data_IF_908813303396
#
_entry.id   IF_908813303396
#
_cell.length_a   1.000
_cell.length_b   1.000
_cell.length_c   1.000
_cell.angle_alpha   90.00
_cell.angle_beta   90.00
_cell.angle_gamma   90.00
#
_symmetry.space_group_name_H-M   'P 1'
#
loop_
_entity.id
_entity.type
_entity.pdbx_description
1 polymer ?
#
# COMPACT_ATOMS: atom_id res chain seq x y z
N UNK A 1 16.46 20.61 -8.70
CA UNK A 1 17.22 21.00 -9.54
C UNK A 1 16.41 21.36 -10.64
N UNK A 2 16.02 22.35 -11.28
CA UNK A 2 15.31 23.03 -12.24
C UNK A 2 15.95 22.88 -13.65
N UNK A 3 15.45 22.96 -14.87
CA UNK A 3 16.50 22.54 -16.05
C UNK A 3 15.92 24.28 -16.58
N UNK A 4 17.13 24.71 -16.95
CA UNK A 4 16.34 25.75 -17.97
C UNK A 4 15.68 25.62 -19.23
N UNK A 5 14.90 26.89 -19.57
CA UNK A 5 14.26 26.26 -20.97
C UNK A 5 15.25 26.19 -22.30
N UNK A 6 16.48 26.59 -22.33
CA UNK A 6 17.90 26.58 -23.01
C UNK A 6 18.12 25.02 -23.32
N UNK A 7 18.10 24.38 -21.84
CA UNK A 7 18.44 22.93 -21.57
C UNK A 7 17.47 22.55 -22.26
N UNK A 8 16.40 22.25 -22.09
CA UNK A 8 15.08 21.34 -22.81
C UNK A 8 15.19 21.89 -24.06
N UNK A 9 15.37 22.65 -24.67
CA UNK A 9 15.32 22.91 -25.81
C UNK A 9 16.72 22.32 -27.28
N UNK A 10 17.88 22.39 -26.17
CA UNK A 10 19.03 21.92 -26.61
C UNK A 10 19.13 20.07 -26.63
N UNK A 11 18.28 19.45 -26.11
CA UNK A 11 17.77 18.05 -25.62
C UNK A 11 16.97 17.44 -26.50
N UNK A 12 16.12 18.68 -26.95
CA UNK A 12 14.55 18.34 -28.26
C UNK A 12 16.10 18.64 -29.26
N UNK A 13 16.58 18.96 -29.44
CA UNK A 13 17.53 18.86 -30.95
C UNK A 13 18.08 17.92 -31.02
N UNK A 14 18.25 16.79 -30.32
CA UNK A 14 19.08 15.93 -30.01
C UNK A 14 18.82 14.96 -31.68
N UNK A 15 19.31 14.04 -32.35
CA UNK A 15 18.86 12.92 -33.32
C UNK A 15 17.80 12.42 -32.91
N UNK A 16 17.09 11.09 -33.55
CA UNK A 16 16.49 10.31 -33.24
C UNK A 16 17.99 9.38 -32.18
N UNK A 17 19.01 8.87 -32.89
CA UNK A 17 19.91 8.16 -32.45
C UNK A 17 20.87 8.53 -31.09
N UNK A 18 20.74 9.68 -31.12
CA UNK A 18 21.59 10.19 -29.54
C UNK A 18 20.09 10.18 -28.36
N UNK A 19 18.86 10.63 -28.63
CA UNK A 19 17.63 10.38 -28.17
C UNK A 19 18.02 8.99 -27.37
N UNK A 20 18.11 7.90 -28.39
CA UNK A 20 18.10 6.71 -27.88
C UNK A 20 19.10 6.39 -27.20
N UNK A 21 20.44 6.20 -28.12
CA UNK A 21 21.49 6.01 -26.82
C UNK A 21 21.41 6.90 -25.64
N UNK A 22 21.13 8.49 -25.27
CA UNK A 22 20.92 9.06 -23.85
C UNK A 22 19.74 8.28 -23.09
N UNK A 23 18.84 7.62 -23.50
CA UNK A 23 17.24 6.92 -22.92
C UNK A 23 17.97 4.98 -22.54
N UNK A 24 18.63 4.89 -23.49
CA UNK A 24 19.51 3.42 -23.09
C UNK A 24 20.02 3.42 -21.61
N UNK A 25 21.02 4.71 -21.63
CA UNK A 25 22.13 5.11 -20.67
C UNK A 25 21.12 5.83 -19.38
N UNK A 26 20.24 6.23 -19.27
CA UNK A 26 19.03 6.77 -18.39
C UNK A 26 18.70 5.62 -17.69
N UNK A 27 17.93 4.68 -18.84
CA UNK A 27 16.94 3.38 -18.32
C UNK A 27 17.89 2.33 -17.33
N UNK A 28 19.43 2.25 -17.63
CA UNK A 28 20.52 1.54 -16.86
C UNK A 28 20.52 1.97 -15.24
N UNK A 29 20.25 3.61 -15.32
CA UNK A 29 20.42 4.05 -13.75
C UNK A 29 19.31 3.83 -13.49
N UNK A 30 18.13 4.29 -13.88
CA UNK A 30 16.91 4.00 -13.33
C UNK A 30 15.76 2.42 -13.54
N UNK A 31 16.49 2.03 -12.82
CA UNK A 31 15.46 0.88 -12.92
C UNK A 31 13.75 0.75 -12.81
N UNK A 32 13.24 1.53 -11.83
CA UNK A 32 12.08 1.67 -11.86
C UNK A 32 11.39 2.00 -13.21
N UNK A 33 11.84 3.24 -13.59
CA UNK A 33 11.34 3.23 -14.96
C UNK A 33 11.36 2.52 -15.94
N UNK A 34 12.55 1.75 -16.12
CA UNK A 34 12.92 0.52 -16.80
C UNK A 34 11.72 -0.08 -16.91
N UNK A 35 11.30 -1.12 -15.63
CA UNK A 35 10.80 -2.09 -15.30
C UNK A 35 9.07 -1.64 -15.84
N UNK A 36 8.77 -0.06 -15.54
CA UNK A 36 7.71 0.69 -16.38
C UNK A 36 7.31 0.61 -17.02
N UNK A 37 8.54 1.11 -18.12
CA UNK A 37 8.32 1.25 -19.76
C UNK A 37 8.53 -0.33 -20.14
N UNK A 38 9.30 -1.40 -19.77
CA UNK A 38 8.96 -2.89 -20.41
C UNK A 38 7.08 -3.28 -19.90
N UNK A 39 7.04 -3.09 -18.59
CA UNK A 39 5.43 -3.13 -18.80
C UNK A 39 4.66 -2.35 -19.88
N UNK A 40 4.62 -1.27 -20.03
CA UNK A 40 4.13 -0.26 -20.82
C UNK A 40 4.34 -1.05 -22.20
N UNK A 41 5.05 -1.14 -22.87
CA UNK A 41 5.30 -1.73 -24.06
C UNK A 41 5.84 -2.80 -24.47
N UNK A 42 5.92 -3.97 -23.76
CA UNK A 42 6.24 -5.08 -23.93
C UNK A 42 5.57 -5.97 -23.30
N UNK A 43 5.51 -5.74 -21.81
CA UNK A 43 4.66 -6.94 -21.25
C UNK A 43 3.10 -7.32 -21.89
N UNK A 44 3.12 -9.04 -22.25
CA UNK A 44 1.88 -9.15 -22.58
C UNK A 44 0.26 -9.78 -21.41
N UNK A 45 0.61 -9.27 -20.55
CA UNK A 45 -0.42 -9.40 -19.00
C UNK A 45 -0.43 -7.63 -18.89
N UNK A 46 -1.63 -8.20 -18.57
CA UNK A 46 -2.38 -6.52 -17.95
C UNK A 46 -2.44 -5.80 -16.72
N UNK A 47 -2.78 -4.88 -16.20
CA UNK A 47 -2.84 -4.17 -15.12
C UNK A 47 -3.26 -5.56 -13.67
N UNK A 48 -4.11 -5.95 -14.65
CA UNK A 48 -5.09 -6.85 -13.52
C UNK A 48 -4.40 -8.10 -13.09
N UNK A 49 -3.89 -8.50 -13.99
CA UNK A 49 -3.23 -10.09 -14.40
C UNK A 49 -2.31 -9.82 -13.40
N UNK A 50 -1.21 -9.18 -13.52
CA UNK A 50 0.03 -8.62 -12.66
C UNK A 50 -1.12 -8.20 -11.10
N UNK A 51 -1.47 -7.44 -10.77
CA UNK A 51 -2.38 -7.87 -9.24
C UNK A 51 -2.55 -8.90 -9.07
N UNK A 52 -3.32 -9.87 -9.70
CA UNK A 52 -3.66 -11.25 -9.58
C UNK A 52 -2.44 -12.18 -8.87
N UNK A 53 -1.52 -12.01 -9.82
CA UNK A 53 -0.16 -12.61 -9.44
C UNK A 53 0.36 -11.90 -7.80
N UNK A 54 0.32 -10.57 -8.02
CA UNK A 54 0.80 -10.02 -6.78
C UNK A 54 0.22 -10.20 -5.83
N UNK A 55 -1.68 -10.18 -5.47
CA UNK A 55 -2.18 -10.84 -4.35
C UNK A 55 -1.45 -12.63 -3.73
N UNK A 56 -1.56 -13.10 -5.05
CA UNK A 56 -0.55 -14.47 -4.80
C UNK A 56 0.65 -14.56 -4.00
N UNK A 57 1.60 -13.74 -4.53
CA UNK A 57 3.13 -13.43 -3.33
C UNK A 57 2.22 -12.67 -2.63
N UNK A 58 1.80 -11.96 -2.05
CA UNK A 58 1.12 -11.45 -0.69
C UNK A 58 0.89 -12.43 0.47
N UNK A 59 -0.03 -12.82 -0.14
CA UNK A 59 -0.76 -14.21 0.68
C UNK A 59 0.17 -15.27 0.95
N UNK A 60 1.26 -15.72 -0.01
CA UNK A 60 2.20 -16.70 -0.12
C UNK A 60 3.07 -15.99 1.50
N UNK A 61 3.99 -14.78 0.52
CA UNK A 61 4.68 -13.99 1.82
C UNK A 61 4.25 -14.09 2.72
N UNK A 62 2.72 -13.35 3.11
CA UNK A 62 2.58 -13.36 4.79
C UNK A 62 2.34 -14.56 5.64
N UNK A 63 2.23 -15.39 4.90
CA UNK A 63 1.89 -16.94 5.21
C UNK A 63 3.50 -17.05 5.84
N UNK A 64 4.51 -17.21 4.95
CA UNK A 64 5.90 -17.95 5.23
C UNK A 64 6.28 -16.58 6.37
N UNK A 65 5.82 -15.35 6.61
CA UNK A 65 6.20 -14.49 7.57
C UNK A 65 5.44 -15.21 9.04
N UNK A 66 4.46 -15.27 8.73
CA UNK A 66 3.61 -15.80 9.80
C UNK A 66 4.41 -16.59 11.02
N UNK A 67 5.00 -17.50 10.69
CA UNK A 67 6.26 -18.39 11.10
C UNK A 67 7.20 -17.50 12.11
N UNK A 68 7.21 -16.19 11.95
CA UNK A 68 8.55 -15.54 12.73
C UNK A 68 7.26 -14.19 14.21
N UNK A 69 5.80 -14.66 13.77
CA UNK A 69 5.19 -13.81 15.04
C UNK A 69 5.87 -13.28 16.35
N UNK A 70 6.10 -14.52 16.57
CA UNK A 70 7.05 -14.31 18.21
C UNK A 70 8.39 -13.89 18.00
N UNK A 71 8.46 -13.46 17.07
CA UNK A 71 9.46 -12.46 16.91
C UNK A 71 9.49 -11.02 15.67
N UNK A 72 8.81 -10.11 16.64
CA UNK A 72 7.85 -9.02 16.20
C UNK A 72 8.84 -8.02 15.14
N UNK A 73 9.85 -8.13 15.91
CA UNK A 73 11.34 -6.73 15.01
C UNK A 73 11.68 -7.50 14.11
N UNK A 74 11.47 -8.78 13.81
CA UNK A 74 11.88 -9.81 12.72
C UNK A 74 10.72 -9.29 11.50
N UNK A 75 9.65 -10.14 12.26
CA UNK A 75 8.07 -9.95 11.07
C UNK A 75 7.55 -8.73 10.67
N UNK A 76 7.75 -7.67 11.85
CA UNK A 76 7.08 -6.21 11.19
C UNK A 76 8.12 -5.84 10.25
N UNK A 77 9.71 -6.03 9.92
CA UNK A 77 10.60 -6.13 9.18
C UNK A 77 10.34 -6.91 7.81
N UNK A 78 9.45 -7.62 7.42
CA UNK A 78 9.28 -8.63 7.10
C UNK A 78 8.23 -7.99 6.29
N UNK A 79 7.09 -7.36 7.12
CA UNK A 79 5.62 -7.33 6.69
C UNK A 79 6.21 -5.85 6.02
N UNK A 80 7.22 -5.05 6.58
CA UNK A 80 7.19 -4.01 5.87
C UNK A 80 7.93 -3.77 4.18
N UNK A 81 8.87 -5.14 4.49
CA UNK A 81 9.67 -5.64 2.65
C UNK A 81 8.11 -5.69 1.63
N UNK A 82 7.49 -6.90 2.14
CA UNK A 82 6.17 -6.81 1.32
C UNK A 82 5.34 -5.99 1.02
N UNK A 83 5.31 -4.60 1.38
CA UNK A 83 4.70 -3.80 2.11
C UNK A 83 5.58 -2.45 0.50
N UNK A 84 7.06 -2.73 0.57
CA UNK A 84 7.33 -1.99 -0.55
C UNK A 84 7.79 -2.74 -1.40
N UNK A 85 7.47 -3.80 -1.42
CA UNK A 85 7.15 -4.81 -3.33
C UNK A 85 5.66 -4.48 -3.80
N UNK A 86 4.78 -4.17 -2.80
CA UNK A 86 3.68 -3.86 -3.01
C UNK A 86 3.46 -2.36 -4.10
N UNK A 87 4.31 -1.22 -3.32
CA UNK A 87 4.93 0.04 -3.33
C UNK A 87 5.36 0.36 -5.14
N UNK A 88 6.06 -0.69 -5.20
CA UNK A 88 7.18 -0.95 -6.47
C UNK A 88 5.90 -1.52 -7.60
N UNK A 89 5.30 -2.90 -6.88
CA UNK A 89 4.11 -2.95 -8.41
C UNK A 89 3.60 -2.05 -9.00
N UNK A 90 2.47 -0.72 -7.97
CA UNK A 90 1.69 -0.20 -8.40
C UNK A 90 2.73 0.83 -9.37
N UNK A 91 3.85 1.25 -9.15
CA UNK A 91 4.73 2.46 -9.38
C UNK A 91 4.91 1.84 -11.07
N UNK A 92 5.65 0.24 -11.13
CA UNK A 92 5.54 0.07 -12.36
C UNK A 92 4.22 -0.12 -13.17
N UNK A 93 2.86 -1.12 -12.06
CA UNK A 93 1.51 -0.96 -13.28
C UNK A 93 0.60 0.47 -13.33
N UNK A 94 1.18 1.39 -12.40
CA UNK A 94 0.32 2.84 -12.48
C UNK A 94 -0.90 2.27 -11.70
N UNK A 95 -2.05 1.19 -11.31
CA UNK A 95 -2.50 0.43 -10.96
C UNK A 95 -2.92 1.41 -9.53
N UNK A 96 -3.67 1.83 -10.11
CA UNK A 96 -4.35 3.06 -8.36
C UNK A 96 -5.38 2.00 -7.78
N UNK A 97 -5.89 0.96 -8.23
CA UNK A 97 -6.90 -0.02 -7.63
C UNK A 97 -6.27 -0.66 -6.89
N UNK A 98 -5.03 -1.33 -7.23
CA UNK A 98 -4.11 -2.44 -6.64
C UNK A 98 -3.65 -2.02 -5.33
N UNK A 99 -3.20 -0.31 -5.70
CA UNK A 99 -2.92 0.35 -4.30
C UNK A 99 -3.40 0.42 -3.37
N UNK A 100 -5.03 0.26 -3.42
CA UNK A 100 -5.62 -0.01 -2.34
C UNK A 100 -5.91 -1.18 -1.83
N UNK A 101 -6.38 -2.15 -2.95
CA UNK A 101 -6.76 -3.36 -3.16
C UNK A 101 -5.30 -3.81 -1.96
N UNK A 102 -4.76 -4.18 -2.71
CA UNK A 102 -3.03 -4.78 -2.33
C UNK A 102 -2.76 -4.87 -0.68
N UNK A 103 -2.69 -3.66 -0.50
CA UNK A 103 -2.95 -3.34 0.86
C UNK A 103 -3.93 -3.12 2.33
N UNK A 104 -5.31 -3.51 1.63
CA UNK A 104 -5.71 -3.93 2.76
C UNK A 104 -5.91 -5.13 2.64
N UNK A 105 -5.73 -6.13 1.49
CA UNK A 105 -5.22 -8.02 1.11
C UNK A 105 -3.97 -7.89 1.91
N UNK A 106 -2.82 -7.08 2.41
CA UNK A 106 -1.88 -7.04 3.13
C UNK A 106 -2.10 -7.69 4.98
N UNK A 107 -3.10 -6.63 5.08
CA UNK A 107 -3.34 -6.01 6.40
C UNK A 107 -4.59 -7.12 7.00
N UNK A 108 -5.20 -7.70 5.99
CA UNK A 108 -6.24 -9.12 6.02
C UNK A 108 -5.62 -10.47 6.29
N UNK A 109 -4.78 -10.29 5.34
CA UNK A 109 -3.66 -12.20 5.40
C UNK A 109 -2.81 -12.05 6.59
N UNK A 110 -2.37 -10.49 7.43
CA UNK A 110 -1.65 -10.63 8.31
C UNK A 110 -3.05 -11.02 10.03
N UNK A 111 -4.27 -10.21 9.66
CA UNK A 111 -5.16 -10.75 10.48
C UNK A 111 -5.79 -12.18 10.63
N UNK A 112 -5.18 -12.82 9.75
CA UNK A 112 -5.55 -14.44 9.57
C UNK A 112 -5.23 -15.26 10.77
N UNK A 113 -3.80 -14.65 11.35
CA UNK A 113 -2.63 -15.13 12.40
C UNK A 113 -3.23 -14.27 13.67
N UNK A 114 -4.53 -13.64 14.28
CA UNK A 114 -5.30 -13.48 15.43
C UNK A 114 -5.09 -13.90 16.41
N UNK A 115 -5.22 -15.18 16.22
CA UNK A 115 -5.07 -16.37 17.42
C UNK A 115 -3.46 -15.65 17.94
N UNK A 116 -2.65 -16.03 16.86
CA UNK A 116 -1.26 -16.14 17.27
C UNK A 116 -0.69 -14.46 17.89
N UNK A 117 -0.98 -13.36 17.19
CA UNK A 117 -1.02 -11.94 17.30
C UNK A 117 -1.41 -11.72 18.70
N UNK A 118 -2.91 -12.28 19.26
CA UNK A 118 -3.27 -12.15 20.52
C UNK A 118 -2.73 -12.38 21.78
N UNK A 119 -2.26 -13.60 21.78
CA UNK A 119 -1.15 -14.04 22.62
C UNK A 119 0.09 -13.68 22.73
N UNK A 120 0.05 -12.71 21.92
CA UNK A 120 1.61 -12.14 22.22
C UNK A 120 1.82 -10.80 23.00
N UNK A 121 2.37 -10.60 23.73
CA UNK A 121 2.55 -9.64 24.95
C UNK A 121 2.06 -7.78 24.43
N UNK A 122 1.38 -7.19 24.43
CA UNK A 122 0.71 -5.94 23.87
C UNK A 122 2.07 -5.14 23.54
N UNK A 123 2.96 -4.90 23.90
CA UNK A 123 4.11 -4.02 23.60
C UNK A 123 4.62 -4.77 22.62
N UNK A 124 4.82 -6.01 22.59
CA UNK A 124 5.69 -6.46 21.02
C UNK A 124 4.52 -6.15 20.38
N UNK A 125 3.21 -6.31 20.07
CA UNK A 125 2.07 -5.84 18.92
C UNK A 125 2.27 -4.55 18.73
N UNK A 126 2.01 -3.88 19.69
CA UNK A 126 1.90 -2.17 19.70
C UNK A 126 2.85 -1.71 18.16
N UNK A 127 3.68 -2.09 17.86
CA UNK A 127 4.18 -1.42 16.20
C UNK A 127 3.68 -1.41 15.46
N UNK A 128 3.26 -2.97 15.53
CA UNK A 128 3.15 -3.33 14.28
C UNK A 128 1.08 -3.32 13.73
N UNK A 129 0.52 -3.12 15.15
CA UNK A 129 -0.71 -2.71 15.10
C UNK A 129 -0.91 -1.06 14.40
N UNK A 130 -0.04 -0.07 15.05
CA UNK A 130 0.34 0.63 14.81
C UNK A 130 0.42 1.36 13.12
N UNK A 131 0.66 -0.23 12.90
CA UNK A 131 1.56 0.44 11.18
C UNK A 131 0.32 -0.17 10.52
N UNK A 132 -0.79 -0.99 11.14
CA UNK A 132 -1.90 -1.86 10.56
C UNK A 132 -2.31 -0.22 10.16
N UNK A 133 -3.01 0.27 11.74
CA UNK A 133 -3.88 1.22 11.50
C UNK A 133 -3.33 2.14 10.50
N UNK A 134 -2.16 2.57 10.19
CA UNK A 134 -1.58 3.92 9.60
C UNK A 134 -2.12 3.10 7.83
N UNK A 135 -1.78 2.03 7.45
CA UNK A 135 -1.89 1.41 6.32
C UNK A 135 -3.28 1.20 6.03
N UNK A 136 -4.36 0.98 7.15
CA UNK A 136 -6.11 1.22 6.84
C UNK A 136 -6.04 2.77 6.56
N UNK A 137 -5.74 3.64 7.27
CA UNK A 137 -6.01 4.77 7.24
C UNK A 137 -5.62 5.34 5.86
N UNK A 138 -4.17 4.91 5.27
CA UNK A 138 -3.53 5.29 3.86
C UNK A 138 -4.74 5.32 2.71
N UNK A 139 -4.91 3.37 3.04
CA UNK A 139 -5.66 2.88 2.08
C UNK A 139 -7.40 3.76 1.96
N UNK A 140 -7.86 4.29 2.88
CA UNK A 140 -9.30 4.88 3.24
C UNK A 140 -9.07 6.08 2.53
N UNK A 141 -7.86 7.09 2.49
CA UNK A 141 -7.84 8.38 1.57
C UNK A 141 -7.72 7.55 0.33
N UNK A 142 -7.05 6.78 -0.04
CA UNK A 142 -7.05 6.55 -1.78
C UNK A 142 -8.10 6.23 -1.96
N UNK A 143 -8.96 5.03 -1.64
CA UNK A 143 -10.18 4.84 -1.35
C UNK A 143 -11.36 6.14 -2.18
N UNK A 144 -10.92 6.98 -1.36
CA UNK A 144 -11.80 8.21 -1.80
C UNK A 144 -11.61 8.83 -2.95
N UNK A 145 -10.50 8.45 -3.56
CA UNK A 145 -9.80 9.22 -5.06
C UNK A 145 -9.86 8.42 -6.15
N UNK A 146 -10.52 7.05 -5.62
CA UNK A 146 -10.90 5.82 -6.92
C UNK A 146 -12.25 6.09 -7.06
N UNK A 147 -12.53 5.78 -8.13
CA UNK A 147 -13.69 6.02 -9.11
C UNK A 147 -14.43 5.16 -8.20
N UNK A 148 -15.92 5.52 -8.55
CA UNK A 148 -16.94 5.14 -7.48
C UNK A 148 -17.56 3.45 -8.11
N UNK A 149 -17.40 3.22 -9.17
CA UNK A 149 -17.38 1.59 -9.15
C UNK A 149 -16.75 0.79 -8.68
N UNK A 150 -15.59 1.21 -8.59
CA UNK A 150 -14.75 0.43 -7.87
C UNK A 150 -14.76 0.65 -6.17
N UNK A 151 -15.82 0.99 -5.27
CA UNK A 151 -16.16 1.17 -4.12
C UNK A 151 -16.79 -0.31 -3.40
N UNK A 152 -17.53 -1.16 -4.35
CA UNK A 152 -18.15 -2.41 -4.07
C UNK A 152 -16.86 -2.96 -3.79
N UNK A 153 -15.63 -3.74 -4.60
CA UNK A 153 -15.01 -4.73 -4.79
C UNK A 153 -14.11 -3.74 -3.07
N UNK A 154 -14.13 -2.39 -3.07
CA UNK A 154 -12.85 -1.79 -2.04
C UNK A 154 -13.61 -2.34 -0.62
N UNK A 155 -15.13 -2.28 -0.80
CA UNK A 155 -16.08 -2.58 0.73
C UNK A 155 -15.89 -4.05 0.86
N UNK A 156 -15.99 -5.12 0.01
CA UNK A 156 -15.72 -6.64 0.15
C UNK A 156 -14.65 -7.00 1.30
N UNK A 157 -13.67 -6.28 0.78
CA UNK A 157 -12.26 -6.34 1.57
C UNK A 157 -12.14 -5.16 2.96
N UNK A 158 -13.09 -4.49 3.00
CA UNK A 158 -12.99 -3.68 4.26
C UNK A 158 -13.78 -3.94 5.20
N UNK A 159 -14.94 -4.58 4.74
CA UNK A 159 -15.75 -5.61 5.57
C UNK A 159 -15.38 -6.69 6.17
N UNK A 160 -14.10 -7.61 5.92
CA UNK A 160 -13.33 -8.99 5.87
C UNK A 160 -12.21 -8.36 6.98
N UNK A 161 -11.52 -6.87 6.52
CA UNK A 161 -11.12 -6.13 7.34
C UNK A 161 -11.33 -5.70 8.83
N UNK A 162 -12.50 -5.40 8.75
CA UNK A 162 -13.63 -4.79 10.40
C UNK A 162 -13.86 -5.90 10.82
N UNK A 163 -14.12 -7.27 10.61
CA UNK A 163 -14.63 -8.17 11.31
C UNK A 163 -12.97 -8.99 12.24
N UNK A 164 -12.16 -8.97 11.38
CA UNK A 164 -10.89 -9.37 11.13
C UNK A 164 -10.22 -8.25 12.54
N UNK A 165 -10.49 -6.83 12.79
CA UNK A 165 -10.19 -6.05 13.50
C UNK A 165 -11.39 -6.27 14.94
N UNK A 166 -12.09 -6.48 14.41
CA UNK A 166 -12.78 -6.95 15.93
C UNK A 166 -12.64 -8.46 16.62
N UNK A 167 -12.20 -9.12 16.13
CA UNK A 167 -11.03 -10.31 16.68
C UNK A 167 -10.79 -10.33 16.85
N UNK A 168 -9.76 -9.61 17.35
CA UNK A 168 -8.68 -9.01 17.81
C UNK A 168 -8.39 -7.23 19.01
N UNK A 169 -9.18 -7.90 20.17
CA UNK A 169 -9.78 -6.44 21.42
C UNK A 169 -8.36 -5.59 21.62
N UNK A 170 -7.08 -5.73 21.21
CA UNK A 170 -6.64 -5.27 21.39
C UNK A 170 -6.01 -4.22 20.18
N UNK A 171 -6.33 -4.48 18.84
CA UNK A 171 -6.06 -3.69 17.97
C UNK A 171 -7.32 -2.85 17.73
N UNK A 172 -8.91 -3.54 17.77
CA UNK A 172 -10.05 -2.52 17.99
C UNK A 172 -9.72 -1.81 18.95
N UNK A 173 -9.41 -1.76 20.03
CA UNK A 173 -9.00 -0.88 21.23
C UNK A 173 -8.14 0.52 20.75
N UNK A 174 -7.17 -0.08 19.81
CA UNK A 174 -6.07 0.83 19.09
C UNK A 174 -6.83 1.76 18.20
N UNK A 175 -7.53 1.13 17.72
CA UNK A 175 -8.59 1.71 16.65
C UNK A 175 -9.03 2.99 17.16
N UNK A 176 -10.26 2.55 18.04
CA UNK A 176 -11.14 3.64 18.62
C UNK A 176 -9.80 4.10 19.52
N UNK A 177 -8.51 4.33 20.26
CA UNK A 177 -7.87 5.21 20.87
C UNK A 177 -7.09 6.33 20.18
N UNK A 178 -6.97 5.78 18.61
CA UNK A 178 -6.38 6.72 17.78
C UNK A 178 -7.95 7.83 17.00
N UNK A 179 -8.52 7.36 17.57
CA UNK A 179 -9.78 8.18 17.07
C UNK A 179 -10.23 7.68 15.31
N UNK A 180 -10.00 6.53 15.43
CA UNK A 180 -10.96 5.74 14.33
C UNK A 180 -11.66 5.12 14.01
N UNK A 181 -12.53 5.69 13.31
CA UNK A 181 -14.31 5.42 13.47
C UNK A 181 -14.49 4.23 12.61
N UNK A 182 -15.00 3.09 12.62
CA UNK A 182 -15.34 1.88 11.87
C UNK A 182 -15.80 2.11 11.04
N UNK A 183 -16.73 2.99 11.41
CA UNK A 183 -17.71 2.97 10.10
C UNK A 183 -17.33 3.87 8.78
N UNK A 184 -16.20 4.11 9.05
CA UNK A 184 -15.02 4.50 8.09
C UNK A 184 -14.43 3.43 6.74
N UNK A 185 -14.37 2.40 7.58
CA UNK A 185 -14.04 0.82 6.87
C UNK A 185 -15.91 0.61 5.63
N UNK A 186 -16.50 1.38 5.12
CA UNK A 186 -17.70 1.23 4.43
C UNK A 186 -16.88 2.65 3.61
N UNK A 187 -16.92 2.48 2.26
CA UNK A 187 -16.14 3.51 1.13
C UNK A 187 -17.15 4.99 1.03
N UNK A 188 -18.58 4.81 0.90
CA UNK A 188 -19.88 5.85 1.12
C UNK A 188 -19.70 6.62 2.41
N UNK A 189 -19.23 6.45 3.68
CA UNK A 189 -19.62 6.70 4.75
C UNK A 189 -17.76 7.43 5.41
N UNK A 190 -16.76 7.01 4.64
CA UNK A 190 -15.61 7.75 4.67
C UNK A 190 -15.70 9.48 3.91
N UNK A 191 -15.85 10.24 5.25
CA UNK A 191 -15.92 11.46 5.52
C UNK A 191 -15.29 12.19 4.08
N UNK A 192 -15.90 13.39 3.39
CA UNK A 192 -15.27 14.00 2.51
C UNK A 192 -14.44 14.63 2.43
N UNK A 193 -13.95 15.27 3.67
CA UNK A 193 -12.73 15.83 3.97
C UNK A 193 -11.49 15.27 4.95
N UNK A 194 -11.61 13.86 4.56
CA UNK A 194 -10.79 13.16 5.45
C UNK A 194 -9.70 13.28 5.56
N UNK A 195 -8.60 13.93 4.54
CA UNK A 195 -7.46 14.33 5.15
C UNK A 195 -7.21 15.33 5.89
N UNK A 196 -8.43 16.20 5.90
CA UNK A 196 -8.02 17.36 7.28
C UNK A 196 -8.40 16.61 8.43
N UNK A 197 -9.63 15.59 8.54
CA UNK A 197 -9.37 14.81 10.01
C UNK A 197 -8.09 13.85 10.11
N UNK A 198 -7.66 13.16 9.20
CA UNK A 198 -6.56 12.40 9.97
C UNK A 198 -5.48 13.58 10.16
N UNK A 199 -4.87 14.46 9.23
CA UNK A 199 -4.00 15.71 9.51
C UNK A 199 -4.57 16.22 11.12
N UNK A 200 -5.89 16.45 11.64
CA UNK A 200 -5.86 16.94 12.69
C UNK A 200 -5.25 16.04 13.78
N UNK A 201 -6.45 14.30 13.31
CA UNK A 201 -5.61 13.39 14.38
C UNK A 201 -4.30 13.33 14.80
N UNK A 202 -3.45 13.10 13.77
CA UNK A 202 -2.08 13.42 13.68
C UNK A 202 -1.28 14.84 14.59
N UNK A 203 -2.06 15.42 14.46
CA UNK A 203 -1.59 17.29 14.96
C UNK A 203 -2.07 16.87 16.47
N UNK A 204 -2.78 16.21 16.94
CA UNK A 204 -2.68 15.97 18.27
C UNK A 204 -2.48 14.43 19.08
N UNK A 205 -1.14 14.24 18.12
CA UNK A 205 -0.32 13.15 18.68
C UNK A 205 -0.60 11.43 18.57
N UNK A 206 -1.88 11.39 17.77
CA UNK A 206 -2.36 9.97 17.20
C UNK A 206 -1.61 9.38 15.90
N UNK A 207 -1.40 8.15 16.07
CA UNK A 207 -0.77 7.60 15.21
C UNK A 207 0.77 8.07 14.27
N UNK A 208 1.48 8.13 15.78
CA UNK A 208 2.32 8.38 16.18
C UNK A 208 3.63 6.84 16.18
#
# INVERSE_FOLDING_TARGET
MEYSKEFKAALSNFSSIEKDRLIFRLLKKDKLLSKKLYFELIDPETTDNKRDSMEEIVSEKVLLASKYIGNQKYYLGIIRKISAEITEHVKITTDKFGEVSLNILLINKILEFNDDLSRQRFDNVYKLYLYLINKTVKSLLLTKKLDVDYWMEIDEHLESLEEKIHQNHYLEKLFINNGIDFNWLTSDKIPDHFDLIIKDIKNQGFLR
#
